data_IF_637148078989
#
_entry.id   IF_637148078989
#
_cell.length_a   1.000
_cell.length_b   1.000
_cell.length_c   1.000
_cell.angle_alpha   90.00
_cell.angle_beta   90.00
_cell.angle_gamma   90.00
#
_symmetry.space_group_name_H-M   'P 1'
#
loop_
_entity.id
_entity.type
_entity.pdbx_description
1 polymer ?
#
# COMPACT_ATOMS: atom_id res chain seq x y z
N UNK A 1 -11.15 24.84 -6.51
CA UNK A 1 -10.24 23.99 -6.47
C UNK A 1 -10.43 22.64 -5.59
N UNK A 2 -10.30 21.30 -6.13
CA UNK A 2 -10.30 19.95 -5.38
C UNK A 2 -9.05 20.29 -4.36
N UNK A 3 -8.91 20.34 -2.68
CA UNK A 3 -7.85 20.05 -1.90
C UNK A 3 -7.36 19.34 -2.56
N UNK A 4 -6.06 19.02 -2.46
CA UNK A 4 -5.11 17.79 -2.59
C UNK A 4 -4.58 17.62 -1.63
N UNK A 5 -5.50 16.86 -0.72
CA UNK A 5 -5.64 16.99 0.66
C UNK A 5 -4.76 15.30 1.07
N UNK A 6 -3.89 14.79 1.28
CA UNK A 6 -3.54 13.58 1.94
C UNK A 6 -4.68 13.07 2.82
N UNK A 7 -5.19 11.64 2.50
CA UNK A 7 -6.02 11.30 3.58
C UNK A 7 -5.09 10.13 4.43
N UNK A 8 -3.97 9.25 3.64
CA UNK A 8 -3.28 8.36 4.32
C UNK A 8 -1.56 8.19 3.68
N UNK A 9 -1.23 7.88 4.35
CA UNK A 9 0.61 8.16 3.72
C UNK A 9 1.03 6.66 4.54
N UNK A 10 1.80 6.04 3.48
CA UNK A 10 2.13 4.98 4.34
C UNK A 10 3.47 4.76 3.98
N UNK A 11 4.60 4.77 4.64
CA UNK A 11 5.89 5.09 4.24
C UNK A 11 7.21 3.81 4.45
N UNK A 12 7.58 3.05 3.48
CA UNK A 12 8.52 2.15 4.37
C UNK A 12 8.37 1.21 4.76
N UNK A 13 7.10 0.57 4.58
CA UNK A 13 6.06 -0.35 5.66
C UNK A 13 6.93 -1.68 4.72
N UNK A 14 7.72 -2.24 5.86
CA UNK A 14 7.96 -4.22 5.63
C UNK A 14 6.98 -4.42 6.47
N UNK A 15 6.82 -5.85 6.17
CA UNK A 15 6.30 -6.96 6.90
C UNK A 15 6.58 -8.75 6.57
N UNK A 16 6.87 -9.29 7.52
CA UNK A 16 8.01 -10.55 6.80
C UNK A 16 6.74 -11.14 7.67
N UNK A 17 6.62 -12.95 7.00
CA UNK A 17 5.71 -13.72 7.73
C UNK A 17 7.13 -15.35 7.67
N UNK A 18 6.90 -15.82 8.53
CA UNK A 18 7.71 -16.65 8.26
C UNK A 18 8.35 -17.19 7.14
N UNK A 19 9.23 -17.29 6.24
CA UNK A 19 9.99 -17.82 5.41
C UNK A 19 9.69 -16.63 4.24
N UNK A 20 8.86 -15.85 4.03
CA UNK A 20 8.32 -14.60 3.71
C UNK A 20 8.26 -13.14 4.01
N UNK A 21 9.19 -12.36 3.26
CA UNK A 21 8.61 -10.90 3.50
C UNK A 21 7.96 -10.43 2.12
N UNK A 22 6.54 -10.41 2.62
CA UNK A 22 5.37 -9.98 2.37
C UNK A 22 5.29 -8.81 1.59
N UNK A 23 6.18 -7.66 2.62
CA UNK A 23 6.05 -6.37 2.18
C UNK A 23 7.70 -5.76 2.45
N UNK A 24 8.14 -5.39 1.15
CA UNK A 24 9.59 -4.85 1.35
C UNK A 24 9.53 -2.92 1.19
N UNK A 25 9.79 -2.52 1.91
CA UNK A 25 10.18 -1.20 1.85
C UNK A 25 8.96 -0.33 1.02
N UNK A 26 7.69 -0.66 1.53
CA UNK A 26 6.61 -0.42 0.42
C UNK A 26 5.86 1.44 0.79
N UNK A 27 6.20 1.99 -0.22
CA UNK A 27 5.17 3.21 0.08
C UNK A 27 4.09 3.26 -0.51
N UNK A 28 2.86 4.46 -0.51
CA UNK A 28 1.69 4.65 -0.39
C UNK A 28 0.96 6.02 -0.52
N UNK A 29 0.42 6.86 -0.80
CA UNK A 29 -0.06 7.84 -0.70
C UNK A 29 -1.30 8.00 -1.21
N UNK A 30 -2.24 8.21 -0.30
CA UNK A 30 -3.87 7.91 -1.37
C UNK A 30 -4.37 9.51 -0.96
N UNK A 31 -5.02 10.56 -1.88
CA UNK A 31 -5.54 11.45 -1.47
C UNK A 31 -7.03 11.13 -1.34
N UNK A 32 -7.52 12.42 -1.31
CA UNK A 32 -9.20 12.66 -0.74
C UNK A 32 -9.31 12.82 -2.31
N UNK A 33 -10.67 11.98 -2.36
CA UNK A 33 -11.06 11.66 -3.67
C UNK A 33 -11.07 10.33 -4.71
N UNK A 34 -9.73 10.19 -4.42
CA UNK A 34 -9.03 8.96 -5.20
C UNK A 34 -9.97 7.65 -5.17
N UNK A 35 -9.57 6.74 -6.38
CA UNK A 35 -9.74 5.33 -6.11
C UNK A 35 -8.58 4.89 -6.64
N UNK A 36 -7.99 4.08 -5.81
CA UNK A 36 -6.68 3.34 -5.71
C UNK A 36 -6.55 2.20 -6.48
N UNK A 37 -6.52 1.32 -7.63
CA UNK A 37 -6.18 -0.26 -7.78
C UNK A 37 -4.68 -0.84 -7.69
N UNK A 38 -4.74 -2.15 -6.89
CA UNK A 38 -3.75 -2.28 -6.29
C UNK A 38 -4.32 -3.83 -7.08
N UNK A 39 -3.14 -3.72 -8.61
CA UNK A 39 -2.71 -5.06 -8.99
C UNK A 39 -1.10 -5.69 -9.03
N UNK A 40 -1.59 -6.40 -9.45
CA UNK A 40 -0.25 -7.96 -9.49
C UNK A 40 -1.03 -9.03 -9.22
N UNK A 41 -0.08 -10.28 -9.54
CA UNK A 41 0.30 -11.10 -9.08
C UNK A 41 -0.21 -11.84 -7.98
N UNK A 42 -0.50 -13.27 -7.94
CA UNK A 42 -1.04 -14.19 -6.28
C UNK A 42 0.43 -14.16 -5.92
N UNK A 43 0.38 -13.63 -4.08
CA UNK A 43 1.54 -13.31 -3.64
C UNK A 43 2.49 -12.34 -3.89
N UNK A 44 2.15 -11.13 -4.10
CA UNK A 44 2.50 -10.23 -4.48
C UNK A 44 2.59 -8.88 -3.54
N UNK A 45 1.81 -9.42 -1.70
CA UNK A 45 1.69 -8.90 -0.71
C UNK A 45 0.31 -8.01 -1.06
N UNK A 46 -0.48 -7.98 -1.88
CA UNK A 46 -1.87 -6.95 -2.07
C UNK A 46 -2.41 -7.28 -0.99
N UNK A 47 -2.92 -8.55 -0.63
CA UNK A 47 -3.85 -8.28 0.90
C UNK A 47 -2.97 -8.38 2.23
N UNK A 48 -1.88 -8.44 2.14
CA UNK A 48 -0.91 -8.06 3.43
C UNK A 48 -0.81 -6.21 3.49
N UNK A 49 -0.38 -5.24 2.17
CA UNK A 49 -0.89 -3.99 1.69
C UNK A 49 -2.37 -3.88 2.62
N UNK A 50 -3.10 -4.23 2.59
CA UNK A 50 -4.74 -4.10 2.92
C UNK A 50 -5.16 -4.44 4.46
N UNK A 51 -4.07 -4.91 4.63
CA UNK A 51 -4.79 -5.87 6.22
C UNK A 51 -3.38 -4.71 7.17
#
# INVERSE_FOLDING_TARGET
MKEDKVILEVRGITKSFPGVKALNKVNLVVRKGEVHGLTGENGAGKSTLMK
#
